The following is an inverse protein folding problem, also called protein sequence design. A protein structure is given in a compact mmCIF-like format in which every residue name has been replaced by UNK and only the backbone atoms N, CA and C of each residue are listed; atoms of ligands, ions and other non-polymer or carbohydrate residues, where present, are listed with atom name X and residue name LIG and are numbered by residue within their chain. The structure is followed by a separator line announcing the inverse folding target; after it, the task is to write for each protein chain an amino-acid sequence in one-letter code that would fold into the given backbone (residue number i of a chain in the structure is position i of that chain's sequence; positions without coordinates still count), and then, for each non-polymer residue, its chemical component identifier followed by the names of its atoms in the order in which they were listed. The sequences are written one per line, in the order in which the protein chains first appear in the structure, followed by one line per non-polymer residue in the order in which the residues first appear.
data_IF_406182332647
#
_entry.id   IF_406182332647
#
_cell.length_a   1.000
_cell.length_b   1.000
_cell.length_c   1.000
_cell.angle_alpha   90.00
_cell.angle_beta   90.00
_cell.angle_gamma   90.00
#
_symmetry.space_group_name_H-M   'P 1'
#
loop_
_entity.id
_entity.type
_entity.pdbx_description
1 polymer ?
#
# COMPACT_ATOMS: atom_id res chain seq x y z
N UNK A 1 11.99 -10.56 10.18
CA UNK A 1 12.89 -9.41 9.66
C UNK A 1 12.47 -7.92 9.58
N UNK A 2 13.50 -7.12 9.79
CA UNK A 2 12.79 -5.47 9.93
C UNK A 2 11.79 -5.12 9.02
N UNK A 3 11.29 -4.88 9.68
CA UNK A 3 9.79 -3.35 9.14
C UNK A 3 10.68 -2.29 9.08
N UNK A 4 11.75 -1.89 9.65
CA UNK A 4 11.97 -0.90 9.56
C UNK A 4 12.54 -0.33 8.81
N UNK A 5 13.68 -1.32 8.02
CA UNK A 5 14.70 -1.35 6.86
C UNK A 5 14.00 -0.23 5.71
N UNK A 6 13.27 -0.28 5.27
CA UNK A 6 12.41 -0.14 4.05
C UNK A 6 12.04 1.69 4.10
N UNK A 7 11.75 1.96 5.31
CA UNK A 7 11.53 3.70 5.81
C UNK A 7 13.04 4.17 5.38
N UNK A 8 13.73 3.59 6.47
CA UNK A 8 15.58 4.44 6.19
C UNK A 8 15.61 4.38 4.84
N UNK A 9 15.50 3.41 4.14
CA UNK A 9 15.94 3.37 2.85
C UNK A 9 15.26 4.68 1.97
N UNK A 10 13.78 4.45 2.02
CA UNK A 10 12.99 5.59 1.62
C UNK A 10 13.91 7.03 2.33
N UNK A 11 13.84 7.55 2.82
CA UNK A 11 14.46 8.49 4.01
C UNK A 11 15.58 8.99 3.21
N UNK A 12 16.63 7.52 3.42
CA UNK A 12 17.72 8.10 2.78
C UNK A 12 17.76 8.44 1.05
N UNK A 13 17.07 7.39 0.27
CA UNK A 13 16.91 8.18 -1.14
C UNK A 13 16.48 9.63 -1.50
N UNK A 14 14.89 9.99 -1.05
CA UNK A 14 14.79 11.42 -0.66
C UNK A 14 15.93 12.53 -0.66
N UNK A 15 16.77 12.16 0.76
CA UNK A 15 17.90 12.49 1.05
C UNK A 15 19.13 12.74 -0.10
N UNK A 16 19.42 11.70 -0.63
CA UNK A 16 20.31 11.75 -1.78
C UNK A 16 19.61 12.41 -2.86
N UNK A 17 18.43 12.35 -3.30
CA UNK A 17 18.34 13.35 -4.46
C UNK A 17 18.70 14.93 -4.07
N UNK A 18 17.72 15.21 -2.90
CA UNK A 18 17.85 16.24 -2.22
C UNK A 18 19.61 16.79 -1.94
N UNK A 19 20.82 16.59 -1.84
CA UNK A 19 21.31 16.78 -1.75
C UNK A 19 22.71 16.27 -3.29
N UNK A 20 21.65 15.71 -4.61
CA UNK A 20 22.35 15.61 -5.69
C UNK A 20 23.40 15.91 -6.35
N UNK A 21 23.09 17.76 -6.19
CA UNK A 21 23.93 18.68 -6.96
C UNK A 21 25.67 18.63 -5.92
N UNK A 22 25.86 17.99 -4.65
CA UNK A 22 26.78 17.92 -3.90
C UNK A 22 27.48 16.59 -4.17
N UNK A 23 26.70 15.37 -4.36
CA UNK A 23 26.84 14.07 -4.90
C UNK A 23 27.57 14.31 -6.41
N UNK A 24 28.71 13.30 -6.47
CA UNK A 24 28.96 12.87 -7.92
C UNK A 24 28.56 11.64 -8.38
N UNK A 25 26.71 11.74 -8.96
CA UNK A 25 26.04 10.55 -9.40
C UNK A 25 26.10 10.84 -11.00
N UNK A 26 26.16 9.74 -11.19
CA UNK A 26 26.39 9.53 -13.01
C UNK A 26 24.67 9.69 -13.40
N UNK A 27 24.43 10.39 -14.56
CA UNK A 27 23.12 10.64 -14.97
C UNK A 27 22.01 9.45 -14.80
N UNK A 28 22.52 8.05 -15.44
CA UNK A 28 21.39 7.02 -14.96
C UNK A 28 21.27 6.62 -13.42
N UNK A 29 22.09 7.00 -12.63
CA UNK A 29 21.53 6.80 -11.36
C UNK A 29 20.96 7.33 -10.68
N UNK A 30 21.09 8.67 -11.33
CA UNK A 30 20.40 9.89 -10.85
C UNK A 30 18.57 10.01 -11.29
N UNK A 31 19.13 9.73 -12.97
CA UNK A 31 17.22 8.96 -12.79
C UNK A 31 16.38 8.03 -12.37
N UNK A 32 17.13 6.78 -12.49
CA UNK A 32 16.96 5.70 -11.47
C UNK A 32 16.34 6.30 -10.01
N UNK A 33 17.30 7.16 -8.88
CA UNK A 33 17.00 7.46 -7.87
C UNK A 33 15.32 8.84 -8.03
N UNK A 34 15.56 9.60 -8.96
CA UNK A 34 14.15 10.21 -9.64
C UNK A 34 13.12 9.85 -9.74
N UNK A 35 13.07 8.57 -10.46
CA UNK A 35 11.83 7.73 -10.70
C UNK A 35 11.68 6.70 -8.90
N UNK A 36 12.77 6.17 -7.99
CA UNK A 36 12.45 5.60 -7.49
C UNK A 36 11.33 7.20 -5.80
N UNK A 37 12.23 8.05 -6.39
CA UNK A 37 11.80 9.27 -4.93
C UNK A 37 10.67 9.85 -5.74
N UNK A 38 10.12 9.63 -6.81
CA UNK A 38 8.78 10.11 -7.37
C UNK A 38 7.61 8.98 -7.02
N UNK A 39 7.70 7.95 -7.16
CA UNK A 39 7.53 7.37 -6.32
C UNK A 39 6.94 7.30 -5.07
N UNK A 40 8.20 7.27 -4.18
CA UNK A 40 8.18 7.39 -2.69
C UNK A 40 7.18 8.61 -2.29
N UNK A 41 7.31 9.91 -3.32
CA UNK A 41 6.19 10.95 -3.16
C UNK A 41 4.84 10.83 -3.08
N UNK A 42 4.67 10.02 -4.24
CA UNK A 42 3.44 10.65 -4.78
C UNK A 42 2.54 9.10 -4.17
N UNK A 43 3.43 8.10 -4.03
CA UNK A 43 2.51 6.57 -3.64
C UNK A 43 2.43 6.45 -2.35
N UNK A 44 3.79 6.25 -1.76
CA UNK A 44 4.25 5.77 -0.49
C UNK A 44 3.67 6.34 0.15
N UNK A 45 4.51 7.60 0.15
CA UNK A 45 4.06 8.40 1.25
C UNK A 45 3.05 8.64 1.93
N UNK A 46 1.93 8.66 1.39
CA UNK A 46 0.61 8.40 1.89
C UNK A 46 -0.04 7.10 2.56
N UNK A 47 0.05 6.38 2.68
CA UNK A 47 -0.23 4.99 3.32
C UNK A 47 0.96 4.73 4.58
N UNK A 48 2.34 5.00 4.48
CA UNK A 48 2.88 4.95 5.54
C UNK A 48 2.92 6.21 6.51
N UNK A 49 2.23 7.71 6.37
CA UNK A 49 1.97 8.41 6.97
C UNK A 49 -0.27 7.90 8.13
N UNK A 50 -0.46 7.01 7.13
CA UNK A 50 -1.86 6.35 7.36
C UNK A 50 -1.79 4.94 8.75
N UNK A 51 -0.34 4.31 8.24
CA UNK A 51 -0.68 2.88 9.17
C UNK A 51 -0.78 2.91 10.73
N UNK A 52 -0.46 4.11 11.05
CA UNK A 52 -0.64 4.02 12.82
C UNK A 52 -2.34 4.07 13.24
N UNK A 53 -3.14 3.98 12.38
CA UNK A 53 -4.59 3.94 12.68
C UNK A 53 -4.59 2.41 12.41
N UNK A 54 -5.08 1.08 13.16
CA UNK A 54 -5.34 -0.30 12.60
C UNK A 54 -6.26 -0.50 12.44
N UNK A 55 -7.43 0.44 12.56
CA UNK A 55 -9.09 0.57 12.27
C UNK A 55 -8.69 0.60 10.63
N UNK A 56 -8.24 1.78 10.01
CA UNK A 56 -8.07 2.10 8.57
C UNK A 56 -7.22 1.47 8.04
N UNK A 57 -6.40 0.52 8.36
CA UNK A 57 -5.25 -0.27 7.70
C UNK A 57 -6.01 -1.24 6.46
N UNK A 58 -6.73 -1.82 6.91
CA UNK A 58 -7.29 -2.97 5.50
C UNK A 58 -7.98 -2.05 4.09
N UNK A 59 -8.59 -0.59 4.58
CA UNK A 59 -8.88 -0.06 3.65
C UNK A 59 -8.33 0.52 2.89
N UNK A 60 -6.86 1.41 3.52
CA UNK A 60 -6.19 1.82 2.90
C UNK A 60 -5.40 0.75 2.12
N UNK A 61 -4.53 -0.20 2.96
CA UNK A 61 -4.20 -1.05 1.81
C UNK A 61 -4.78 -1.53 0.46
N UNK A 62 -5.83 -1.87 0.53
CA UNK A 62 -6.34 -2.21 -0.98
C UNK A 62 -6.70 -0.75 -1.48
N UNK A 63 -7.29 0.31 -1.20
CA UNK A 63 -6.64 1.40 -1.81
C UNK A 63 -5.35 2.20 -2.00
N UNK A 64 -4.06 1.87 -1.67
CA UNK A 64 -2.90 1.54 -1.92
C UNK A 64 -2.93 0.73 -2.99
N UNK A 65 -3.26 -0.49 -2.90
CA UNK A 65 -2.54 -1.12 -4.10
C UNK A 65 -3.53 -0.64 -5.40
N UNK A 66 -4.86 -0.44 -5.57
CA UNK A 66 -5.63 0.29 -6.49
C UNK A 66 -4.39 1.75 -7.21
N UNK A 67 -4.36 2.27 -5.67
CA UNK A 67 -2.98 3.28 -6.36
C UNK A 67 -1.79 2.70 -7.24
N UNK A 68 -1.00 1.88 -6.98
CA UNK A 68 -0.55 1.14 -7.07
C UNK A 68 -0.39 1.05 -9.01
N UNK A 69 -1.87 0.06 -9.19
CA UNK A 69 -2.36 -0.01 -10.35
C UNK A 69 -2.42 1.26 -11.05
N UNK A 70 -3.07 2.59 -10.86
CA UNK A 70 -3.08 3.56 -11.24
C UNK A 70 -1.71 3.85 -12.33
N UNK A 71 -0.65 3.73 -11.14
CA UNK A 71 0.76 4.57 -11.25
C UNK A 71 1.35 3.33 -12.27
N UNK A 72 1.27 2.72 -12.56
CA UNK A 72 1.65 2.08 -13.94
C UNK A 72 1.71 2.35 -14.99
N UNK A 73 0.52 3.37 -15.40
CA UNK A 73 0.37 4.14 -16.66
C UNK A 73 1.93 5.34 -16.51
N UNK A 74 2.78 5.45 -15.28
CA UNK A 74 3.97 6.77 -15.15
C UNK A 74 4.96 5.59 -15.19
N UNK A 75 4.83 4.72 -14.38
CA UNK A 75 6.09 3.47 -14.34
C UNK A 75 5.40 2.28 -14.18
N UNK A 76 5.45 1.71 -15.12
CA UNK A 76 4.93 0.03 -15.38
C UNK A 76 5.75 -0.28 -14.60
N UNK A 77 7.40 -0.36 -14.73
CA UNK A 77 8.03 -1.23 -14.20
C UNK A 77 8.31 -0.86 -12.53
N UNK A 78 8.33 -0.01 -11.96
CA UNK A 78 7.88 0.45 -10.49
C UNK A 78 6.46 -0.36 -9.92
N UNK A 79 6.04 0.02 -10.93
CA UNK A 79 4.38 -0.24 -10.35
C UNK A 79 4.41 -1.49 -10.09
N UNK A 80 4.57 -2.19 -11.02
CA UNK A 80 4.48 -3.86 -11.34
C UNK A 80 5.17 -4.65 -9.93
N UNK A 81 6.85 -3.98 -10.23
CA UNK A 81 7.36 -4.61 -8.85
C UNK A 81 7.05 -4.44 -7.52
N UNK A 82 6.63 -3.29 -7.19
CA UNK A 82 5.92 -2.58 -5.82
C UNK A 82 4.58 -3.38 -5.74
N UNK A 83 3.50 -3.65 -6.77
CA UNK A 83 2.46 -4.56 -6.68
C UNK A 83 2.91 -6.23 -6.33
N UNK A 84 3.79 -6.27 -7.07
CA UNK A 84 4.16 -7.98 -6.82
C UNK A 84 4.82 -7.85 -5.01
N UNK A 85 5.63 -6.75 -4.51
CA UNK A 85 5.91 -6.72 -3.24
C UNK A 85 4.85 -6.66 -2.00
N UNK A 86 4.18 -5.74 -2.47
CA UNK A 86 3.28 -5.48 -1.34
C UNK A 86 2.12 -6.28 -1.36
N UNK A 87 1.76 -7.35 -2.42
CA UNK A 87 0.62 -8.30 -2.61
C UNK A 87 0.96 -9.70 -1.74
N UNK A 88 2.41 -9.89 -1.42
CA UNK A 88 2.90 -10.58 -0.54
C UNK A 88 2.59 -10.17 0.63
N UNK A 89 2.62 -8.92 1.18
CA UNK A 89 2.85 -8.31 2.70
C UNK A 89 1.41 -8.25 2.91
N UNK A 90 0.65 -8.81 2.28
CA UNK A 90 -1.12 -8.86 2.39
C UNK A 90 -1.59 -10.16 3.56
N UNK A 91 -0.23 -11.06 3.79
CA UNK A 91 -0.74 -11.78 4.83
C UNK A 91 -1.29 -11.87 6.16
N UNK A 92 -1.37 -10.74 6.58
CA UNK A 92 -2.39 -10.24 7.94
C UNK A 92 -3.68 -9.69 7.35
N UNK A 93 -4.27 -9.41 5.64
CA UNK A 93 -5.31 -9.38 5.56
C UNK A 93 -6.41 -10.76 5.98
N UNK A 94 -7.21 -10.96 6.35
CA UNK A 94 -8.03 -11.81 6.73
C UNK A 94 -9.33 -11.35 6.77
N UNK A 95 -10.30 -12.19 6.68
CA UNK A 95 -11.61 -11.65 6.51
C UNK A 95 -12.09 -10.96 8.48
N UNK A 96 -11.36 -11.51 8.97
CA UNK A 96 -11.96 -10.74 10.25
C UNK A 96 -11.04 -9.55 10.61
N UNK A 97 -10.00 -9.16 10.01
CA UNK A 97 -9.20 -8.09 10.12
C UNK A 97 -9.77 -6.67 8.70
N UNK A 98 -10.40 -7.17 7.83
CA UNK A 98 -11.35 -6.85 6.86
C UNK A 98 -12.58 -6.16 7.53
N UNK A 99 -13.33 -6.42 8.52
CA UNK A 99 -14.44 -6.72 9.27
C UNK A 99 -13.79 -5.12 9.98
N UNK A 100 -12.63 -4.83 10.43
CA UNK A 100 -11.94 -3.41 11.13
C UNK A 100 -12.47 -2.05 10.07
N UNK A 101 -12.25 -2.79 8.98
CA UNK A 101 -12.65 -1.18 7.93
C UNK A 101 -14.19 -1.26 8.28
N UNK A 102 -15.43 -1.58 8.45
CA UNK A 102 -16.39 -0.99 8.93
C UNK A 102 -16.87 0.06 9.83
N UNK A 103 -15.61 0.16 10.57
CA UNK A 103 -14.81 1.33 11.67
C UNK A 103 -14.19 2.43 10.63
N UNK A 104 -13.96 2.11 9.86
CA UNK A 104 -13.60 3.08 9.52
C UNK A 104 -14.85 4.22 8.40
N UNK A 105 -14.13 5.64 8.86
CA UNK A 105 -14.95 6.71 8.06
C UNK A 105 -15.42 6.92 6.52
N UNK A 106 -13.38 6.44 6.11
CA UNK A 106 -13.29 6.56 4.79
C UNK A 106 -13.93 5.69 3.77
N UNK A 107 -14.29 4.32 4.56
CA UNK A 107 -15.55 3.75 3.63
C UNK A 107 -16.88 3.65 3.55
N UNK A 108 -17.70 3.96 2.33
CA UNK A 108 -18.54 4.51 2.05
C UNK A 108 -19.64 3.28 2.44
N UNK A 109 -21.15 4.24 2.78
CA UNK A 109 -21.95 2.77 3.30
C UNK A 109 -22.31 1.65 2.90
N UNK A 110 -22.78 1.69 0.96
CA UNK A 110 -22.90 0.79 0.11
C UNK A 110 -21.77 0.01 0.26
N UNK A 111 -20.49 0.18 0.27
CA UNK A 111 -19.54 -0.67 0.63
C UNK A 111 -19.58 -1.57 2.30
N UNK A 112 -19.64 -0.85 2.91
CA UNK A 112 -20.04 -1.88 4.64
C UNK A 112 -21.10 -2.60 4.73
N UNK A 113 -22.45 -1.70 3.80
CA UNK A 113 -23.54 -3.10 3.76
C UNK A 113 -23.22 -4.12 2.99
N UNK A 114 -22.64 -4.42 1.68
CA UNK A 114 -21.62 -5.48 0.86
C UNK A 114 -21.32 -5.96 1.62
N UNK A 115 -20.08 -5.48 2.58
CA UNK A 115 -19.25 -6.19 3.07
C UNK A 115 -19.89 -7.08 4.25
N UNK A 116 -21.22 -6.63 5.20
CA UNK A 116 -21.91 -7.21 6.23
C UNK A 116 -23.11 -8.85 4.80
N UNK A 117 -23.20 -8.26 3.93
CA UNK A 117 -23.89 -9.17 3.42
C UNK A 117 -23.06 -10.16 2.88
N UNK A 118 -21.78 -9.76 2.56
CA UNK A 118 -21.13 -10.88 2.14
C UNK A 118 -20.81 -12.02 3.55
N UNK A 119 -20.02 -11.48 4.39
CA UNK A 119 -19.91 -11.97 5.38
C UNK A 119 -20.78 -13.05 6.03
N UNK A 120 -22.50 -12.50 5.90
CA UNK A 120 -23.59 -13.45 6.52
C UNK A 120 -23.27 -14.60 5.33
N UNK A 121 -23.40 -14.53 4.53
CA UNK A 121 -23.78 -15.48 2.84
C UNK A 121 -22.31 -16.74 3.82
N UNK A 122 -21.46 -16.26 3.79
CA UNK A 122 -20.58 -17.58 3.88
C UNK A 122 -20.27 -18.43 5.36
N UNK A 123 -21.12 -17.24 6.32
CA UNK A 123 -21.35 -18.00 7.77
C UNK A 123 -22.75 -19.35 7.36
N UNK A 124 -23.72 -18.53 6.61
CA UNK A 124 -24.96 -19.77 5.98
C UNK A 124 -24.25 -21.17 5.47
N UNK A 125 -23.35 -20.85 4.19
CA UNK A 125 -22.36 -21.93 3.55
C UNK A 125 -21.95 -22.49 4.12
N UNK A 126 -21.15 -22.60 5.24
CA UNK A 126 -20.24 -22.95 6.05
C UNK A 126 -21.44 -24.33 6.92
N UNK A 127 -22.60 -23.70 7.18
CA UNK A 127 -23.03 -24.34 8.24
C UNK A 127 -24.10 -25.22 7.37
N UNK A 128 -24.31 -25.42 6.32
CA UNK A 128 -25.13 -26.64 5.37
C UNK A 128 -24.50 -27.45 4.86
N UNK A 129 -22.57 -27.35 5.07
CA UNK A 129 -22.14 -28.39 4.56
C UNK A 129 -21.39 -29.21 5.93
N UNK A 130 -22.05 -28.86 7.10
CA UNK A 130 -21.98 -29.82 8.43
C UNK A 130 -23.07 -31.01 8.75
#
# INVERSE_FOLDING_TARGET
MHQARWMARTIYSLKLLLFSSQLKLNTKDKEELLDACLFIVTIYVKPWLQCILTVKAPYKDLCFLKSLKAYEKENESISKAALQKFSQQLWYFTDEIAVLALFDEDVDEETKLKMVANFHREIFSTHEKR
#
